data_IF_064488629353
#
_entry.id   IF_064488629353
#
_cell.length_a   1.000
_cell.length_b   1.000
_cell.length_c   1.000
_cell.angle_alpha   90.00
_cell.angle_beta   90.00
_cell.angle_gamma   90.00
#
_symmetry.space_group_name_H-M   'P 1'
#
loop_
_entity.id
_entity.type
_entity.pdbx_description
1 polymer ?
#
# COMPACT_ATOMS: atom_id res chain seq x y z
N UNK A 1 17.22 6.75 5.01
CA UNK A 1 17.19 6.83 3.58
C UNK A 1 17.66 8.44 3.57
N UNK A 2 18.21 8.56 1.69
CA UNK A 2 18.74 9.38 1.20
C UNK A 2 17.95 9.73 0.19
N UNK A 3 16.75 11.01 0.31
CA UNK A 3 15.72 11.69 -0.53
C UNK A 3 16.52 12.12 -1.92
N UNK A 4 17.51 12.33 -1.78
CA UNK A 4 18.10 12.93 -3.34
C UNK A 4 18.67 11.42 -3.51
N UNK A 5 18.52 10.49 -3.51
CA UNK A 5 18.52 9.22 -4.29
C UNK A 5 16.68 8.81 -4.34
N UNK A 6 17.09 7.70 -5.55
CA UNK A 6 15.73 7.19 -5.68
C UNK A 6 15.25 6.08 -4.63
N UNK A 7 14.48 6.32 -4.04
CA UNK A 7 13.90 5.66 -2.85
C UNK A 7 12.34 4.80 -3.23
N UNK A 8 12.05 3.81 -2.02
CA UNK A 8 11.25 3.37 -1.91
C UNK A 8 10.67 3.60 -0.71
N UNK A 9 9.03 3.93 0.19
CA UNK A 9 8.24 3.65 1.51
C UNK A 9 7.73 2.53 0.84
N UNK A 10 7.66 1.54 2.21
CA UNK A 10 6.25 0.42 2.16
C UNK A 10 5.96 1.21 3.25
N UNK A 11 4.50 0.82 3.57
CA UNK A 11 3.39 1.31 4.61
C UNK A 11 2.86 -0.01 5.03
N UNK A 12 3.06 -0.86 6.07
CA UNK A 12 2.37 -1.59 6.51
C UNK A 12 1.32 -0.91 7.61
N UNK A 13 0.49 -1.64 7.51
CA UNK A 13 -1.04 -0.86 8.42
C UNK A 13 -1.86 -2.01 8.76
N UNK A 14 -2.61 -1.91 10.33
CA UNK A 14 -3.68 -2.41 10.58
C UNK A 14 -5.00 -2.30 10.44
N UNK A 15 -6.43 -2.74 9.48
CA UNK A 15 -7.15 -1.82 9.41
C UNK A 15 -7.99 -1.17 10.69
N UNK A 16 -7.88 0.35 10.00
CA UNK A 16 -8.59 1.27 10.85
C UNK A 16 -7.38 1.80 11.18
N UNK A 17 -6.23 1.86 11.15
CA UNK A 17 -4.86 3.17 11.58
C UNK A 17 -5.22 3.93 10.80
N UNK A 18 -5.91 4.41 10.09
CA UNK A 18 -5.14 5.27 8.79
C UNK A 18 -3.92 5.04 8.00
N UNK A 19 -3.50 4.23 7.97
CA UNK A 19 -2.20 3.80 7.50
C UNK A 19 -2.04 4.50 5.87
N UNK A 20 -2.84 4.20 4.91
CA UNK A 20 -3.22 4.13 3.83
C UNK A 20 -3.39 5.38 3.28
N UNK A 21 -4.52 6.77 4.28
CA UNK A 21 -4.17 8.27 4.33
C UNK A 21 -3.05 8.59 4.48
N UNK A 22 -2.60 7.74 5.01
CA UNK A 22 -0.76 8.29 5.62
C UNK A 22 -0.06 8.39 4.44
N UNK A 23 -0.06 6.84 3.97
CA UNK A 23 0.70 7.05 2.71
C UNK A 23 0.21 7.82 1.89
N UNK A 24 -0.87 7.88 1.25
CA UNK A 24 -1.08 9.25 0.16
C UNK A 24 -0.73 10.35 0.22
N UNK A 25 -0.63 10.77 1.58
CA UNK A 25 -0.26 11.99 2.35
C UNK A 25 0.95 12.45 2.31
N UNK A 26 1.57 11.01 2.66
CA UNK A 26 3.65 10.71 2.61
C UNK A 26 3.62 11.34 0.91
N UNK A 27 3.18 10.37 -0.17
CA UNK A 27 3.34 10.39 -1.35
C UNK A 27 3.40 12.01 -1.92
N UNK A 28 2.06 12.22 -1.51
CA UNK A 28 1.71 13.77 -2.05
C UNK A 28 2.84 14.76 -1.69
N UNK A 29 3.29 15.18 -0.31
CA UNK A 29 4.27 15.65 0.04
C UNK A 29 6.00 15.64 -0.39
N UNK A 30 6.00 14.30 -0.60
CA UNK A 30 7.34 14.12 -0.92
C UNK A 30 7.19 13.87 -2.72
N UNK A 31 6.26 14.33 -3.32
CA UNK A 31 6.44 14.53 -4.95
C UNK A 31 6.06 13.62 -5.56
N UNK A 32 6.03 12.37 -4.84
CA UNK A 32 6.41 10.97 -5.77
C UNK A 32 4.70 9.78 -5.38
N UNK A 33 4.54 9.30 -6.64
CA UNK A 33 3.79 8.27 -6.79
C UNK A 33 3.39 7.08 -5.65
N UNK A 34 2.04 7.49 -5.29
CA UNK A 34 1.28 6.26 -4.48
C UNK A 34 0.97 4.83 -4.58
N UNK A 35 0.94 4.03 -4.68
CA UNK A 35 0.52 2.39 -4.86
C UNK A 35 -0.38 1.58 -3.93
N UNK A 36 -0.97 1.16 -3.96
CA UNK A 36 -2.23 -0.10 -3.07
C UNK A 36 -2.68 -0.74 -4.02
N UNK A 37 -3.02 -1.84 -3.23
CA UNK A 37 -3.66 -3.36 -4.26
C UNK A 37 -4.46 -2.91 -5.15
N UNK A 38 -5.30 -1.83 -4.84
CA UNK A 38 -6.41 -1.65 -5.82
C UNK A 38 -6.05 -1.13 -7.37
N UNK A 39 -4.23 0.01 -7.12
CA UNK A 39 -4.03 0.80 -8.72
C UNK A 39 -3.36 -0.71 -9.10
N UNK A 40 -2.39 -1.48 -7.96
CA UNK A 40 -1.61 -2.92 -8.44
C UNK A 40 -2.57 -4.06 -9.47
N UNK A 41 -3.78 -4.05 -9.36
CA UNK A 41 -4.56 -4.66 -9.46
C UNK A 41 -5.57 -4.31 -10.58
N UNK A 42 -5.50 -2.85 -11.18
CA UNK A 42 -6.17 -2.17 -11.95
C UNK A 42 -5.18 -1.94 -13.01
N UNK A 43 -4.10 -2.39 -12.64
CA UNK A 43 -2.58 -3.12 -13.74
C UNK A 43 -2.96 -4.21 -14.19
N UNK A 44 -2.54 -4.92 -13.55
CA UNK A 44 -2.94 -6.55 -14.23
C UNK A 44 -4.53 -6.69 -15.07
N UNK A 45 -5.52 -6.08 -14.70
CA UNK A 45 -6.51 -6.47 -15.53
C UNK A 45 -6.44 -5.83 -16.98
N UNK A 46 -5.86 -4.51 -16.58
CA UNK A 46 -6.05 -3.84 -17.93
C UNK A 46 -5.13 -4.14 -18.53
N UNK A 47 -3.99 -4.51 -18.31
CA UNK A 47 -2.53 -5.10 -19.61
C UNK A 47 -3.31 -6.60 -19.87
N UNK A 48 -3.92 -7.45 -19.19
CA UNK A 48 -4.20 -8.82 -19.65
C UNK A 48 -3.09 -9.68 -18.90
N UNK A 49 -1.60 -8.65 -18.32
CA UNK A 49 0.18 -8.94 -18.48
C UNK A 49 0.06 -10.69 -17.81
N UNK A 50 0.67 -11.27 -18.68
CA UNK A 50 1.12 -12.93 -18.34
C UNK A 50 2.35 -12.18 -17.74
N UNK A 51 2.86 -13.41 -17.11
CA UNK A 51 4.60 -13.09 -16.09
C UNK A 51 5.19 -12.89 -16.98
N UNK A 52 5.54 -13.81 -18.06
CA UNK A 52 6.09 -13.55 -19.50
C UNK A 52 6.40 -12.06 -20.12
N UNK A 53 5.46 -11.15 -20.09
CA UNK A 53 5.00 -9.86 -20.50
C UNK A 53 5.76 -9.11 -19.63
N UNK A 54 5.22 -9.15 -17.97
CA UNK A 54 6.17 -8.31 -17.06
C UNK A 54 7.70 -8.76 -17.35
N UNK A 55 7.66 -9.52 -17.41
CA UNK A 55 9.39 -9.96 -17.41
C UNK A 55 10.32 -9.55 -18.10
N UNK A 56 9.38 -9.32 -19.65
CA UNK A 56 10.05 -8.66 -20.38
C UNK A 56 9.94 -7.14 -20.88
N UNK A 57 9.41 -6.37 -19.88
CA UNK A 57 9.22 -4.87 -19.84
C UNK A 57 10.23 -4.64 -18.77
N UNK A 58 10.90 -5.32 -17.34
CA UNK A 58 12.22 -5.24 -17.11
C UNK A 58 13.26 -5.17 -17.97
N UNK A 59 13.17 -5.47 -19.61
CA UNK A 59 14.20 -5.10 -20.15
C UNK A 59 13.57 -4.14 -20.90
N UNK A 60 13.04 -3.43 -21.12
CA UNK A 60 12.83 -2.24 -21.83
C UNK A 60 12.72 -1.01 -21.08
N UNK A 61 13.58 -0.06 -21.37
CA UNK A 61 13.31 1.08 -20.28
C UNK A 61 12.88 2.03 -20.85
N UNK A 62 11.41 2.82 -20.84
CA UNK A 62 11.42 3.92 -21.42
C UNK A 62 9.64 4.44 -21.81
N UNK A 63 9.44 3.22 -22.75
CA UNK A 63 7.72 3.31 -23.34
C UNK A 63 6.65 2.72 -22.39
N UNK A 64 6.95 1.65 -21.64
CA UNK A 64 5.60 1.28 -21.11
C UNK A 64 5.23 2.04 -19.83
N UNK A 65 6.44 2.45 -19.09
CA UNK A 65 5.94 3.21 -17.99
C UNK A 65 5.44 4.58 -18.18
N UNK A 66 5.61 5.62 -19.04
CA UNK A 66 5.01 6.78 -19.72
C UNK A 66 3.64 6.35 -20.16
N UNK A 67 3.26 4.92 -20.64
CA UNK A 67 2.08 4.76 -20.99
C UNK A 67 1.33 4.62 -19.78
N UNK A 68 1.89 3.82 -18.96
CA UNK A 68 1.55 3.82 -17.39
C UNK A 68 1.06 4.95 -16.77
N UNK A 69 1.67 5.81 -16.53
CA UNK A 69 1.85 6.86 -15.49
C UNK A 69 0.53 7.60 -16.65
N UNK A 70 0.11 7.68 -17.76
CA UNK A 70 -1.00 8.24 -18.82
C UNK A 70 -2.30 7.58 -17.94
N UNK A 71 -2.29 6.37 -17.71
CA UNK A 71 -3.51 5.09 -17.54
C UNK A 71 -3.63 6.01 -16.10
N UNK A 72 -2.93 5.63 -15.15
CA UNK A 72 -2.94 6.04 -13.45
C UNK A 72 -3.79 7.52 -13.41
N UNK A 73 -3.44 8.35 -14.04
CA UNK A 73 -3.38 9.34 -14.65
C UNK A 73 -5.12 9.45 -14.61
N UNK A 74 -5.00 8.80 -16.00
CA UNK A 74 -6.62 8.48 -16.71
C UNK A 74 -7.68 7.78 -15.63
N UNK A 75 -7.24 6.77 -14.95
CA UNK A 75 -7.74 6.12 -13.40
C UNK A 75 -8.12 6.97 -12.27
N UNK A 76 -7.44 7.94 -12.04
CA UNK A 76 -7.51 8.95 -10.80
C UNK A 76 -8.54 9.62 -11.35
N UNK A 77 -8.25 10.14 -12.80
CA UNK A 77 -10.15 11.00 -13.17
C UNK A 77 -11.29 10.05 -13.34
N UNK A 78 -10.72 9.55 -13.54
CA UNK A 78 -12.23 8.16 -13.46
C UNK A 78 -12.62 7.71 -12.17
N UNK A 79 -12.00 7.49 -10.99
CA UNK A 79 -12.34 7.29 -9.53
C UNK A 79 -12.91 8.67 -8.43
N UNK A 80 -12.45 9.67 -9.45
CA UNK A 80 -12.72 11.18 -8.72
C UNK A 80 -13.83 11.72 -8.90
N UNK A 81 -14.46 11.25 -10.79
CA UNK A 81 -15.61 11.99 -11.22
C UNK A 81 -17.08 11.24 -10.98
N UNK A 82 -16.93 9.89 -10.46
CA UNK A 82 -18.73 8.86 -10.48
C UNK A 82 -18.82 9.07 -8.52
N UNK A 83 -18.09 9.07 -7.88
CA UNK A 83 -18.30 9.03 -6.44
C UNK A 83 -18.03 9.58 -5.49
N UNK A 84 -19.17 10.74 -4.79
CA UNK A 84 -18.90 11.76 -3.95
C UNK A 84 -18.53 11.06 -2.75
N UNK A 85 -18.53 9.86 -2.67
CA UNK A 85 -17.90 9.14 -1.51
C UNK A 85 -16.58 7.89 -1.64
N UNK A 86 -16.17 8.22 -3.10
CA UNK A 86 -14.62 7.54 -2.91
C UNK A 86 -13.45 7.82 -2.84
N UNK A 87 -13.45 8.94 -1.74
CA UNK A 87 -12.48 9.08 -0.62
C UNK A 87 -12.58 8.14 0.51
N UNK A 88 -13.69 6.93 0.13
CA UNK A 88 -13.41 6.05 1.00
C UNK A 88 -12.34 4.53 0.30
N UNK A 89 -11.86 4.31 1.36
CA UNK A 89 -11.18 3.05 0.65
C UNK A 89 -11.30 2.07 0.72
N UNK A 90 -12.24 1.69 -0.87
CA UNK A 90 -13.13 0.84 -1.68
C UNK A 90 -12.13 -0.31 -1.86
N UNK A 91 -10.85 -0.35 -1.16
CA UNK A 91 -9.74 -1.96 -1.52
C UNK A 91 -10.14 -2.41 0.01
N UNK A 92 -11.11 -2.19 0.75
CA UNK A 92 -11.23 -2.65 2.27
C UNK A 92 -12.88 -2.99 1.94
N UNK A 93 -13.75 -3.06 1.04
CA UNK A 93 -15.31 -3.54 0.95
C UNK A 93 -15.19 -4.97 0.69
N UNK A 94 -14.17 -5.44 -0.14
CA UNK A 94 -14.64 -6.75 -0.26
C UNK A 94 -13.84 -8.06 -0.16
N UNK A 95 -13.82 -9.18 0.34
CA UNK A 95 -13.63 -10.26 0.67
C UNK A 95 -12.46 -10.37 -0.45
N UNK A 96 -11.74 -10.19 -0.82
CA UNK A 96 -10.56 -10.55 -1.65
C UNK A 96 -11.09 -12.17 -1.93
N UNK A 97 -10.98 -12.12 -3.80
CA UNK A 97 -10.94 -13.75 -4.13
C UNK A 97 -9.30 -13.65 -3.62
N UNK A 98 -8.54 -15.39 -3.14
CA UNK A 98 -7.74 -15.39 -2.25
C UNK A 98 -6.47 -15.45 -3.82
N UNK A 99 -5.38 -14.67 -3.14
CA UNK A 99 -4.13 -14.38 -4.03
C UNK A 99 -3.70 -15.75 -4.33
N UNK A 100 -3.20 -16.10 -6.09
CA UNK A 100 -2.55 -17.29 -6.19
C UNK A 100 -0.88 -16.97 -5.92
N UNK A 101 -0.27 -17.74 -6.25
CA UNK A 101 1.39 -17.36 -5.68
C UNK A 101 2.25 -17.01 -7.68
N UNK A 102 1.39 -17.01 -8.57
CA UNK A 102 1.56 -16.70 -9.76
C UNK A 102 0.85 -14.74 -9.36
N UNK A 103 -0.09 -14.91 -9.06
CA UNK A 103 -0.78 -13.26 -9.07
C UNK A 103 0.25 -12.34 -7.93
N UNK A 104 0.99 -13.56 -6.70
CA UNK A 104 2.02 -12.91 -5.89
C UNK A 104 3.19 -12.16 -6.58
N UNK A 105 3.54 -13.15 -7.39
CA UNK A 105 4.74 -13.16 -8.30
C UNK A 105 4.51 -12.02 -9.19
N UNK A 106 3.67 -12.05 -10.05
CA UNK A 106 3.40 -11.03 -10.87
C UNK A 106 3.41 -9.03 -10.22
N UNK A 107 2.52 -9.47 -9.04
CA UNK A 107 2.67 -8.26 -8.20
C UNK A 107 4.19 -7.74 -7.88
N UNK A 108 4.57 -8.96 -7.10
CA UNK A 108 6.27 -8.63 -6.97
C UNK A 108 6.82 -7.92 -8.26
N UNK A 109 7.06 -8.46 -9.17
CA UNK A 109 7.85 -7.77 -10.31
C UNK A 109 7.11 -6.59 -10.95
N UNK A 110 5.79 -6.58 -10.87
CA UNK A 110 5.33 -5.07 -11.05
C UNK A 110 5.89 -3.87 -10.00
N UNK A 111 5.90 -4.38 -8.82
CA UNK A 111 6.38 -3.43 -7.76
C UNK A 111 8.03 -3.15 -7.71
N UNK A 112 8.55 -3.91 -8.21
CA UNK A 112 9.66 -4.29 -8.02
C UNK A 112 10.66 -2.89 -9.39
N UNK A 113 9.73 -3.22 -10.59
CA UNK A 113 10.14 -2.45 -12.33
C UNK A 113 9.85 -1.08 -11.69
N UNK A 114 8.74 -0.83 -10.94
CA UNK A 114 8.14 0.36 -10.43
C UNK A 114 9.23 0.85 -9.68
N UNK A 115 9.74 0.39 -8.78
CA UNK A 115 10.62 0.56 -7.77
C UNK A 115 12.27 1.03 -8.02
N UNK A 116 12.50 0.47 -9.56
CA UNK A 116 13.93 0.40 -10.25
C UNK A 116 13.48 1.75 -11.38
N UNK A 117 12.45 2.50 -11.78
CA UNK A 117 12.17 3.45 -12.46
C UNK A 117 12.30 4.70 -11.43
N UNK A 118 11.44 4.80 -10.46
CA UNK A 118 11.21 5.87 -9.71
C UNK A 118 10.97 5.91 -8.05
N UNK A 119 11.05 6.86 -7.32
CA UNK A 119 10.74 6.71 -6.42
C UNK A 119 9.31 6.52 -5.87
N UNK A 120 8.95 5.85 -4.88
CA UNK A 120 7.52 5.78 -4.68
C UNK A 120 6.76 5.47 -3.28
N UNK A 121 5.69 5.36 -3.08
CA UNK A 121 5.17 5.32 -1.70
C UNK A 121 3.90 3.74 -1.98
N UNK A 122 4.38 3.08 -1.25
CA UNK A 122 3.76 1.40 -1.50
C UNK A 122 3.01 1.16 -0.14
N UNK A 123 1.34 1.09 -0.58
CA UNK A 123 0.73 0.31 0.83
C UNK A 123 0.13 -0.70 0.42
N UNK A 124 1.21 -1.76 1.64
CA UNK A 124 0.49 -3.03 1.90
C UNK A 124 1.54 -3.87 0.62
N UNK A 125 0.30 -5.13 -0.06
CA UNK A 125 1.56 -5.88 -0.93
C UNK A 125 3.07 -6.21 -0.28
N UNK A 126 2.94 -6.92 1.39
CA UNK A 126 4.17 -7.37 1.91
C UNK A 126 5.35 -6.71 1.15
N UNK A 127 5.51 -5.14 1.29
CA UNK A 127 6.19 -4.06 0.83
C UNK A 127 7.69 -4.08 1.43
N UNK A 128 7.75 -4.50 2.41
CA UNK A 128 8.73 -4.97 3.56
C UNK A 128 9.75 -5.88 3.26
N UNK A 129 8.58 -6.87 2.30
CA UNK A 129 9.79 -8.29 2.10
C UNK A 129 10.27 -8.00 0.82
N UNK A 130 9.08 -7.26 -0.69
CA UNK A 130 8.99 -6.94 -1.69
C UNK A 130 10.29 -5.98 -1.85
N UNK A 131 10.54 -5.40 -1.09
CA UNK A 131 11.74 -4.20 -1.15
C UNK A 131 12.39 -4.64 -0.36
N UNK A 132 13.16 -5.94 0.37
CA UNK A 132 14.25 -5.93 1.32
C UNK A 132 15.48 -5.64 0.59
N UNK A 133 16.05 -5.85 -0.34
CA UNK A 133 17.12 -5.72 -0.82
C UNK A 133 17.29 -4.22 -1.71
N UNK A 134 16.10 -3.36 -1.83
CA UNK A 134 16.19 -2.17 -2.36
C UNK A 134 17.21 -1.40 -1.43
N UNK A 135 17.98 -0.75 -1.99
CA UNK A 135 19.23 -0.25 -1.49
C UNK A 135 18.43 0.90 -0.44
N UNK A 136 17.57 1.72 -0.80
CA UNK A 136 17.02 2.81 -0.59
C UNK A 136 15.80 2.92 0.60
N UNK A 137 15.19 1.60 0.61
CA UNK A 137 14.31 1.16 1.17
C UNK A 137 13.58 1.69 2.81
N UNK A 138 12.40 2.18 2.76
CA UNK A 138 11.96 2.70 4.35
C UNK A 138 10.64 1.52 4.43
N UNK A 139 10.87 0.92 5.41
CA UNK A 139 9.60 0.18 5.94
C UNK A 139 9.05 0.67 7.38
N UNK A 140 7.73 0.84 6.90
CA UNK A 140 6.80 1.54 7.89
C UNK A 140 5.96 0.54 8.18
N UNK A 141 5.62 0.29 9.88
CA UNK A 141 4.12 -0.44 10.10
C UNK A 141 3.51 1.07 10.86
N UNK A 142 2.23 1.11 10.68
CA UNK A 142 0.93 1.89 11.50
C UNK A 142 0.19 0.72 11.96
N UNK A 143 -0.06 1.01 13.41
CA UNK A 143 -0.62 0.41 14.27
C UNK A 143 -1.60 1.17 14.95
N UNK A 144 -2.80 0.69 15.52
CA UNK A 144 -3.70 1.53 16.74
C UNK A 144 -4.28 0.71 17.72
N UNK A 145 -4.68 0.88 18.49
CA UNK A 145 -5.91 0.12 19.67
C UNK A 145 -7.16 -0.12 18.76
N UNK A 146 -7.14 -1.30 19.07
CA UNK A 146 -9.01 -1.63 18.63
C UNK A 146 -10.06 -0.89 19.28
N UNK A 147 -9.69 0.16 20.03
CA UNK A 147 -11.21 1.23 20.45
C UNK A 147 -11.02 1.93 18.95
N UNK A 148 -9.34 3.13 19.29
CA UNK A 148 -9.54 3.84 18.12
C UNK A 148 -10.13 3.05 16.48
N UNK A 149 -9.68 2.00 16.66
CA UNK A 149 -9.81 1.48 15.03
C UNK A 149 -11.21 1.12 14.58
N UNK A 150 -11.98 0.73 15.44
CA UNK A 150 -13.51 0.93 15.59
C UNK A 150 -14.13 1.99 15.73
N UNK A 151 -13.58 3.14 16.11
CA UNK A 151 -14.67 4.09 16.38
C UNK A 151 -13.69 4.82 15.00
N UNK A 152 -12.84 4.93 14.44
CA UNK A 152 -12.84 5.07 12.90
C UNK A 152 -13.44 4.60 11.77
N UNK A 153 -13.97 3.68 12.21
CA UNK A 153 -14.47 3.12 11.04
C UNK A 153 -15.75 3.34 11.26
N UNK A 154 -16.47 3.17 12.96
CA UNK A 154 -17.55 4.12 12.60
C UNK A 154 -18.20 5.32 11.87
N UNK A 155 -17.28 6.51 12.42
CA UNK A 155 -17.13 7.86 11.90
C UNK A 155 -16.80 7.85 10.89
N UNK A 156 -16.20 7.54 10.09
CA UNK A 156 -15.52 7.25 8.55
C UNK A 156 -16.34 6.61 7.37
N UNK A 157 -17.38 5.48 8.12
CA UNK A 157 -17.92 4.21 7.56
C UNK A 157 -19.54 4.13 7.58
N UNK A 158 -20.03 5.14 8.50
CA UNK A 158 -21.09 4.78 8.86
C UNK A 158 -21.73 3.46 9.47
N UNK A 159 -20.64 2.54 9.90
CA UNK A 159 -20.57 1.23 10.08
C UNK A 159 -21.02 1.20 11.97
N UNK A 160 -21.66 -0.29 12.72
CA UNK A 160 -21.89 -0.57 13.62
C UNK A 160 -20.38 -0.93 14.77
N UNK A 161 -20.34 -1.00 15.80
CA UNK A 161 -19.30 -1.23 16.20
C UNK A 161 -19.11 -2.66 16.47
N UNK A 162 -20.36 -3.38 15.79
CA UNK A 162 -19.90 -4.71 15.73
C UNK A 162 -19.55 -4.82 14.45
N UNK A 163 -20.19 -4.40 13.48
CA UNK A 163 -19.39 -4.83 11.87
C UNK A 163 -18.02 -4.46 12.08
N UNK A 164 -17.66 -2.95 12.35
CA UNK A 164 -16.18 -2.61 12.65
C UNK A 164 -15.55 -3.53 13.38
N UNK A 165 -15.69 -4.04 14.69
CA UNK A 165 -15.01 -5.65 15.04
C UNK A 165 -14.78 -6.74 13.70
N UNK A 166 -16.09 -6.69 13.45
CA UNK A 166 -15.59 -7.82 12.97
C UNK A 166 -15.45 -7.84 11.57
N UNK A 167 -15.19 -6.70 11.21
CA UNK A 167 -14.47 -6.64 9.40
C UNK A 167 -12.81 -6.01 10.10
N UNK A 168 -12.52 -5.62 11.28
CA UNK A 168 -11.11 -5.16 11.57
C UNK A 168 -10.29 -6.44 11.56
N UNK A 169 -11.04 -7.98 12.16
CA UNK A 169 -10.51 -8.96 12.77
C UNK A 169 -10.39 -10.14 11.08
N UNK A 170 -11.34 -9.64 10.30
CA UNK A 170 -11.12 -10.70 9.05
C UNK A 170 -10.25 -10.17 7.93
N UNK A 171 -10.74 -8.78 7.72
CA UNK A 171 -9.32 -8.21 7.28
C UNK A 171 -7.49 -8.42 7.88
N UNK A 172 -7.72 -8.21 8.65
CA UNK A 172 -6.30 -8.22 9.62
C UNK A 172 -6.06 -9.81 9.46
N UNK A 173 -6.98 -10.83 9.86
CA UNK A 173 -6.65 -11.96 9.81
C UNK A 173 -6.10 -12.50 8.07
N UNK A 174 -7.18 -12.00 6.89
CA UNK A 174 -6.50 -12.32 6.17
C UNK A 174 -4.83 -11.50 5.41
N UNK A 175 -4.81 -10.67 5.91
CA UNK A 175 -3.91 -10.17 5.91
C UNK A 175 -2.55 -10.38 6.66
N UNK A 176 -2.57 -11.01 7.58
CA UNK A 176 -1.54 -11.85 8.28
C UNK A 176 -1.18 -13.38 7.48
N UNK A 177 -2.48 -13.71 6.85
CA UNK A 177 -2.48 -14.93 6.06
C UNK A 177 -1.81 -14.97 4.52
N UNK A 178 -1.73 -14.02 4.40
CA UNK A 178 -1.04 -13.47 3.39
C UNK A 178 0.43 -13.23 3.27
N UNK A 179 0.65 -12.56 4.27
CA UNK A 179 1.88 -12.37 4.52
C UNK A 179 2.74 -13.57 4.95
N UNK A 180 2.29 -14.63 5.49
CA UNK A 180 2.70 -15.68 6.18
C UNK A 180 2.59 -16.55 4.71
N UNK A 181 1.80 -16.99 4.03
CA UNK A 181 2.40 -17.83 2.92
C UNK A 181 2.81 -17.31 1.96
N UNK A 182 3.38 -16.20 1.95
CA UNK A 182 4.43 -15.62 0.96
C UNK A 182 5.53 -15.58 0.88
N UNK A 183 5.87 -14.89 2.54
CA UNK A 183 6.89 -14.00 3.03
C UNK A 183 7.94 -15.27 4.26
N UNK A 184 6.52 -16.66 4.56
CA UNK A 184 6.48 -17.03 5.80
C UNK A 184 7.23 -16.61 6.87
N UNK A 185 7.00 -15.02 7.62
CA UNK A 185 7.38 -14.31 8.20
C UNK A 185 5.84 -13.99 8.92
N UNK A 186 5.60 -13.30 9.64
CA UNK A 186 4.74 -12.60 10.20
C UNK A 186 4.82 -10.90 9.87
N UNK A 187 3.29 -10.19 10.07
CA UNK A 187 3.33 -9.13 9.41
C UNK A 187 3.74 -8.04 10.92
N UNK A 188 4.05 -8.80 11.78
CA UNK A 188 3.26 -8.12 13.65
C UNK A 188 4.82 -8.40 13.82
N UNK A 189 5.82 -8.71 13.26
CA UNK A 189 7.18 -9.07 13.46
C UNK A 189 8.18 -7.30 13.88
N UNK A 190 7.89 -6.85 14.44
CA UNK A 190 8.41 -5.57 14.57
C UNK A 190 10.13 -5.00 13.95
N UNK A 191 10.86 -6.28 13.82
CA UNK A 191 11.51 -6.44 13.04
C UNK A 191 11.74 -6.33 11.75
N UNK A 192 10.99 -6.22 10.92
CA UNK A 192 10.61 -6.24 9.55
C UNK A 192 10.29 -4.70 9.12
N UNK A 193 10.19 -3.86 10.14
CA UNK A 193 10.33 -2.46 9.98
C UNK A 193 11.25 -1.55 10.48
N UNK A 194 11.41 -0.35 9.51
CA UNK A 194 12.77 0.31 10.48
C UNK A 194 11.73 2.01 11.33
N UNK A 195 10.13 1.63 11.24
CA UNK A 195 9.61 2.43 11.98
C UNK A 195 8.36 1.78 12.62
N UNK A 196 8.04 1.61 13.93
CA UNK A 196 6.47 1.13 14.43
C UNK A 196 5.68 2.41 14.57
N UNK A 197 4.72 3.05 13.99
CA UNK A 197 3.95 3.98 14.46
C UNK A 197 2.29 3.06 15.03
N UNK A 198 2.20 3.97 16.62
CA UNK A 198 0.98 4.14 16.77
C UNK A 198 0.24 4.70 17.05
N UNK A 199 -1.14 4.89 16.35
CA UNK A 199 -2.10 6.37 15.44
C UNK A 199 -2.72 6.71 16.80
N UNK A 200 -2.97 6.04 18.00
CA UNK A 200 -3.48 6.47 18.83
C UNK A 200 -3.57 7.78 19.07
N UNK A 201 -4.51 9.12 19.49
CA UNK A 201 -4.52 9.91 19.91
C UNK A 201 -3.50 11.25 18.36
N UNK A 202 -3.26 10.76 17.63
CA UNK A 202 -2.48 11.18 16.17
C UNK A 202 -3.59 11.42 14.85
N UNK A 203 -3.50 12.49 14.64
CA UNK A 203 -3.67 12.90 12.74
C UNK A 203 -3.12 12.28 12.35
N UNK A 204 -3.50 12.03 11.19
CA UNK A 204 -2.37 11.04 9.78
C UNK A 204 -1.77 12.16 9.12
N UNK A 205 -1.80 13.29 9.47
CA UNK A 205 -0.79 14.95 9.04
C UNK A 205 0.50 14.89 10.36
N UNK A 206 0.16 14.30 11.55
CA UNK A 206 1.02 14.37 12.35
C UNK A 206 1.91 12.86 12.42
N UNK A 207 1.11 11.91 11.51
CA UNK A 207 1.88 10.40 11.70
C UNK A 207 3.19 11.20 9.92
N UNK A 208 2.74 11.57 9.30
CA UNK A 208 3.26 12.10 7.88
C UNK A 208 4.90 12.75 8.70
N UNK A 209 4.08 13.49 9.38
CA UNK A 209 5.36 15.28 9.93
C UNK A 209 6.25 13.66 10.73
N UNK A 210 6.06 13.05 11.28
CA UNK A 210 7.04 11.52 12.39
C UNK A 210 7.39 10.84 11.28
N UNK A 211 7.11 10.71 9.95
CA UNK A 211 7.62 9.86 9.17
C UNK A 211 8.84 10.81 8.49
N UNK A 212 8.42 12.21 8.33
CA UNK A 212 9.26 13.06 7.54
C UNK A 212 10.43 13.51 8.02
N UNK A 213 10.12 13.34 9.96
CA UNK A 213 11.24 13.95 10.67
C UNK A 213 12.16 12.90 10.73
N UNK A 214 11.98 11.37 10.72
CA UNK A 214 12.83 10.35 10.41
C UNK A 214 13.74 10.03 9.13
N UNK A 215 13.14 10.30 8.20
CA UNK A 215 13.75 11.01 7.13
C UNK A 215 15.02 11.60 7.01
N UNK A 216 14.72 12.19 7.69
CA UNK A 216 15.77 13.93 7.76
C UNK A 216 15.02 15.11 6.74
#
# INVERSE_FOLDING_TARGET
MNKNEQFVISINRELGSGGRTVGRKLAEKLGVEFFDKAIIKGLEERYNLSLEEIEKLRGRKHNWWEDFKRIVRIGEGYMTVNDPKSGQEASDRQPDQPTTSEMFKAETEILQAIAEDESCVVAGRSGFFVFRNHPNHLSVFIQASMPFRVNRLVQKRGMTEEEALKIIKEVDEMRENYVKKYTGTTRYDTRNYDIVITADGKTEDEIVEHILSFIG
#
